data_IF_667802253161
#
_entry.id   IF_667802253161
#
_cell.length_a   1.000
_cell.length_b   1.000
_cell.length_c   1.000
_cell.angle_alpha   90.00
_cell.angle_beta   90.00
_cell.angle_gamma   90.00
#
_symmetry.space_group_name_H-M   'P 1'
#
loop_
_entity.id
_entity.type
_entity.pdbx_description
1 polymer ?
#
# COMPACT_ATOMS: atom_id res chain seq x y z
N UNK A 1 14.20 17.71 23.68
CA UNK A 1 13.86 18.83 22.99
C UNK A 1 14.54 19.29 21.54
N UNK A 2 13.54 18.76 20.25
CA UNK A 2 12.04 19.32 20.50
C UNK A 2 11.83 18.37 19.23
N UNK A 3 10.27 18.22 19.03
CA UNK A 3 9.57 17.62 18.19
C UNK A 3 9.60 16.83 16.87
N UNK A 4 8.90 16.20 16.19
CA UNK A 4 7.24 16.49 16.31
C UNK A 4 6.90 14.34 15.63
N UNK A 5 6.08 14.19 16.79
CA UNK A 5 5.19 12.59 15.52
C UNK A 5 4.87 12.72 14.39
N UNK A 6 5.45 12.00 13.43
CA UNK A 6 5.14 11.62 12.39
C UNK A 6 3.51 10.42 13.03
N UNK A 7 2.72 11.11 13.03
CA UNK A 7 1.46 10.84 13.56
C UNK A 7 0.91 9.68 11.92
N UNK A 8 1.58 8.30 12.87
CA UNK A 8 0.85 7.12 12.27
C UNK A 8 -0.27 7.24 12.82
N UNK A 9 -1.02 8.24 12.09
CA UNK A 9 -2.50 7.96 12.20
C UNK A 9 -3.06 6.87 12.04
N UNK A 10 -3.27 5.71 12.72
CA UNK A 10 -4.25 4.52 13.15
C UNK A 10 -5.38 4.74 11.86
N UNK A 11 -5.00 4.20 10.42
CA UNK A 11 -6.45 3.26 9.78
C UNK A 11 -5.53 1.89 9.53
N UNK A 12 -6.61 0.97 10.75
CA UNK A 12 -5.94 -0.31 10.10
C UNK A 12 -6.34 -0.59 9.10
N UNK A 13 -5.18 -0.05 7.89
CA UNK A 13 -5.84 -0.86 6.62
C UNK A 13 -5.03 -2.42 6.44
N UNK A 14 -6.03 -3.51 6.10
CA UNK A 14 -5.91 -4.63 5.94
C UNK A 14 -5.05 -4.83 4.50
N UNK A 15 -3.80 -4.71 5.46
CA UNK A 15 -2.55 -5.17 4.40
C UNK A 15 -2.52 -6.29 3.36
N UNK A 16 -2.46 -7.12 2.53
CA UNK A 16 -2.78 -8.04 2.06
C UNK A 16 -0.75 -8.00 0.70
N UNK A 17 -0.58 -9.15 0.87
CA UNK A 17 0.43 -9.61 -0.12
C UNK A 17 -0.03 -10.23 -1.63
N UNK A 18 0.56 -9.73 -2.53
CA UNK A 18 0.41 -10.53 -3.66
C UNK A 18 1.03 -11.85 -3.75
N UNK A 19 0.18 -13.02 -4.16
CA UNK A 19 0.57 -14.42 -4.47
C UNK A 19 1.40 -14.51 -5.48
N UNK A 20 1.48 -13.20 -6.74
CA UNK A 20 2.65 -13.25 -7.56
C UNK A 20 4.23 -12.62 -7.04
N UNK A 21 4.06 -12.31 -5.58
CA UNK A 21 5.10 -12.15 -5.12
C UNK A 21 6.63 -13.15 -4.42
N UNK A 22 6.08 -14.78 -5.09
CA UNK A 22 6.75 -15.46 -4.37
C UNK A 22 7.30 -16.20 -5.29
N UNK A 23 8.48 -15.82 -6.31
CA UNK A 23 9.83 -15.61 -6.39
C UNK A 23 11.10 -15.38 -5.72
N UNK A 24 12.00 -16.26 -5.98
CA UNK A 24 13.24 -16.37 -5.44
C UNK A 24 14.00 -14.73 -5.08
N UNK A 25 13.35 -14.17 -4.32
CA UNK A 25 13.78 -12.72 -4.10
C UNK A 25 12.94 -11.79 -3.07
N UNK A 26 11.70 -12.48 -2.96
CA UNK A 26 10.92 -11.75 -1.81
C UNK A 26 10.11 -10.41 -1.87
N UNK A 27 8.87 -10.55 -1.20
CA UNK A 27 7.75 -9.95 -1.60
C UNK A 27 8.05 -8.24 -2.11
N UNK A 28 7.88 -7.80 -3.01
CA UNK A 28 7.82 -6.37 -3.06
C UNK A 28 6.72 -5.68 -3.58
N UNK A 29 5.03 -5.94 -2.91
CA UNK A 29 3.61 -5.31 -3.28
C UNK A 29 3.22 -5.62 -2.22
N UNK A 30 2.46 -4.85 -1.20
CA UNK A 30 1.28 -5.00 -0.42
C UNK A 30 0.15 -4.06 -0.96
N UNK A 31 -1.11 -4.74 -0.80
CA UNK A 31 -2.27 -3.79 -1.21
C UNK A 31 -2.98 -3.84 -0.22
N UNK A 32 -3.47 -2.39 0.05
CA UNK A 32 -4.65 -2.68 1.00
C UNK A 32 -6.19 -1.43 0.55
N UNK A 33 -7.22 -2.03 0.67
CA UNK A 33 -8.40 -1.81 0.50
C UNK A 33 -8.92 -0.57 1.82
N UNK A 34 -9.42 0.22 1.22
CA UNK A 34 -10.06 1.77 2.39
C UNK A 34 -11.38 2.13 1.75
N UNK A 35 -11.95 3.00 2.26
CA UNK A 35 -13.43 3.64 2.19
C UNK A 35 -13.15 4.50 0.71
N UNK A 36 -12.09 4.66 0.66
CA UNK A 36 -11.50 6.36 -0.63
C UNK A 36 -11.02 5.61 -1.65
N UNK A 37 -10.40 4.28 -1.75
CA UNK A 37 -9.66 3.52 -2.78
C UNK A 37 -8.17 2.59 -2.75
N UNK A 38 -7.69 2.41 -3.55
CA UNK A 38 -6.93 1.41 -3.22
C UNK A 38 -4.97 1.64 -2.74
N UNK A 39 -4.57 1.47 -1.50
CA UNK A 39 -3.76 2.30 -1.24
C UNK A 39 -2.08 0.89 -1.78
N UNK A 40 -1.22 0.86 -2.31
CA UNK A 40 -0.72 -0.02 -2.88
C UNK A 40 0.96 0.69 -2.05
N UNK A 41 2.44 -0.50 -1.71
CA UNK A 41 3.48 -0.33 -0.78
C UNK A 41 4.48 -1.20 -1.59
N UNK A 42 5.37 -1.13 -1.31
CA UNK A 42 6.66 -2.51 -1.32
C UNK A 42 6.55 -2.36 0.26
N UNK A 43 6.68 -3.62 -0.04
CA UNK A 43 6.72 -4.35 1.45
C UNK A 43 8.16 -4.12 1.90
N UNK A 44 9.35 -3.82 0.78
CA UNK A 44 10.47 -3.75 1.82
C UNK A 44 10.83 -2.61 2.28
N UNK A 45 10.58 -1.30 1.57
CA UNK A 45 10.38 -0.20 2.39
C UNK A 45 9.48 0.21 3.68
N UNK A 46 8.73 -0.57 4.21
CA UNK A 46 8.02 -0.36 4.76
C UNK A 46 8.43 -0.10 6.38
N UNK A 47 10.00 -0.21 6.82
CA UNK A 47 10.36 -0.23 8.01
C UNK A 47 10.75 1.47 8.11
N UNK A 48 10.77 2.05 6.42
CA UNK A 48 11.85 3.63 6.57
C UNK A 48 10.48 3.79 5.92
N UNK A 49 9.68 4.30 6.24
CA UNK A 49 8.03 4.46 5.60
C UNK A 49 7.86 5.23 4.29
N UNK A 50 8.93 4.45 3.23
CA UNK A 50 8.23 4.15 1.85
C UNK A 50 7.20 4.76 1.38
N UNK A 51 7.18 5.59 0.39
CA UNK A 51 5.77 5.80 -0.25
C UNK A 51 4.59 4.94 -0.80
N UNK A 52 3.75 5.07 -0.26
CA UNK A 52 2.54 4.40 -0.51
C UNK A 52 1.47 5.58 -1.59
N UNK A 53 1.38 4.79 -2.76
CA UNK A 53 0.65 4.92 -4.01
C UNK A 53 -1.04 4.92 -3.47
N UNK A 54 -1.52 5.93 -3.73
CA UNK A 54 -3.19 5.97 -2.83
C UNK A 54 -3.98 6.28 -4.44
N UNK A 55 -4.74 5.30 -5.17
CA UNK A 55 -5.43 4.95 -6.02
C UNK A 55 -6.58 5.39 -6.02
N UNK A 56 -7.79 5.75 -6.23
CA UNK A 56 -9.01 6.40 -5.89
C UNK A 56 -9.90 5.18 -6.57
N UNK A 57 -11.12 4.97 -5.96
CA UNK A 57 -11.68 3.88 -6.38
C UNK A 57 -11.96 3.68 -7.79
N UNK A 58 -12.72 5.12 -8.47
CA UNK A 58 -12.91 5.05 -9.97
C UNK A 58 -11.69 5.05 -10.57
N UNK A 59 -10.28 4.89 -9.94
CA UNK A 59 -9.52 5.05 -11.16
C UNK A 59 -8.77 3.66 -11.26
N UNK A 60 -8.77 2.77 -9.98
CA UNK A 60 -8.70 1.32 -9.46
C UNK A 60 -9.88 0.37 -10.73
N UNK A 61 -10.60 1.10 -10.67
CA UNK A 61 -12.08 -0.21 -11.41
C UNK A 61 -11.69 0.29 -13.15
N UNK A 62 -11.07 1.58 -13.42
CA UNK A 62 -10.74 1.73 -14.89
C UNK A 62 -9.57 0.71 -15.47
N UNK A 63 -8.13 1.06 -13.88
CA UNK A 63 -7.32 -0.10 -14.38
C UNK A 63 -7.90 -1.39 -14.61
N UNK A 64 -8.80 -1.92 -13.79
CA UNK A 64 -9.30 -3.57 -14.11
C UNK A 64 -10.06 -3.52 -14.93
N UNK A 65 -10.80 -2.29 -15.67
CA UNK A 65 -11.30 -2.63 -16.87
C UNK A 65 -10.88 -2.51 -18.26
N UNK A 66 -9.56 -1.72 -18.01
CA UNK A 66 -8.48 -2.22 -19.22
C UNK A 66 -7.91 -3.01 -19.54
N UNK A 67 -8.03 -4.49 -18.95
CA UNK A 67 -7.49 -5.48 -19.67
C UNK A 67 -8.26 -6.41 -20.35
#
# INVERSE_FOLDING_TARGET
MTAEEATHGETNLPWRTSSYSTGSGGECVEVALSAVGVHVRDSKCVTQGGPVLKVGSVAWAALLGAM
#
